data_IF_122572953673
#
_entry.id   IF_122572953673
#
_cell.length_a   1.000
_cell.length_b   1.000
_cell.length_c   1.000
_cell.angle_alpha   90.00
_cell.angle_beta   90.00
_cell.angle_gamma   90.00
#
_symmetry.space_group_name_H-M   'P 1'
#
loop_
_entity.id
_entity.type
_entity.pdbx_description
1 polymer ?
#
# COMPACT_ATOMS: atom_id res chain seq x y z
N UNK A 1 6.34 2.59 12.59
CA UNK A 1 6.42 3.28 14.77
C UNK A 1 5.77 2.20 15.16
N UNK A 2 6.64 2.13 16.13
CA UNK A 2 6.41 0.98 17.41
C UNK A 2 5.33 1.22 18.13
N UNK A 3 4.37 -0.21 18.51
CA UNK A 3 3.31 0.26 19.65
C UNK A 3 3.41 1.24 20.86
N UNK A 4 4.60 0.71 21.37
CA UNK A 4 5.35 1.53 22.48
C UNK A 4 5.77 2.88 22.47
N UNK A 5 5.87 3.48 21.28
CA UNK A 5 6.40 4.70 20.63
C UNK A 5 5.16 5.72 20.76
N UNK A 6 4.25 5.11 20.59
CA UNK A 6 2.77 5.43 20.31
C UNK A 6 2.33 5.65 21.97
N UNK A 7 2.38 5.20 22.34
CA UNK A 7 2.33 5.33 23.95
C UNK A 7 2.78 6.26 24.41
N UNK A 8 4.21 6.48 23.79
CA UNK A 8 5.16 7.35 24.79
C UNK A 8 4.46 9.04 24.06
N UNK A 9 4.39 8.49 22.77
CA UNK A 9 3.78 9.93 22.89
C UNK A 9 2.82 10.59 23.00
N UNK A 10 1.87 10.00 23.05
CA UNK A 10 0.23 10.20 24.30
C UNK A 10 0.53 10.65 25.06
N UNK A 11 1.35 10.13 26.21
CA UNK A 11 2.02 10.45 27.11
C UNK A 11 2.56 11.98 27.35
N UNK A 12 3.46 11.98 26.39
CA UNK A 12 4.43 13.26 26.66
C UNK A 12 3.58 14.25 25.94
N UNK A 13 2.95 14.00 24.86
CA UNK A 13 1.66 15.26 24.25
C UNK A 13 0.49 15.55 25.89
N UNK A 14 0.28 14.75 26.33
CA UNK A 14 -0.62 14.91 27.55
C UNK A 14 0.35 15.55 29.06
N UNK A 15 1.50 15.64 28.92
CA UNK A 15 2.98 16.33 29.89
C UNK A 15 2.50 15.44 31.07
N UNK A 16 1.98 13.95 31.42
CA UNK A 16 1.88 12.78 32.02
C UNK A 16 3.48 12.23 32.24
N UNK A 17 3.78 12.07 33.37
CA UNK A 17 4.96 10.76 34.14
C UNK A 17 4.33 9.38 33.85
N UNK A 18 5.12 9.05 33.43
CA UNK A 18 4.82 7.11 33.25
C UNK A 18 4.10 6.50 34.73
N UNK A 19 4.37 6.85 35.98
CA UNK A 19 3.59 7.00 37.03
C UNK A 19 2.14 7.32 36.96
N UNK A 20 1.65 8.63 36.84
CA UNK A 20 0.70 9.48 36.61
C UNK A 20 -0.20 8.48 35.21
N UNK A 21 0.38 8.13 34.17
CA UNK A 21 -0.19 7.52 33.06
C UNK A 21 -0.21 5.93 33.13
N UNK A 22 0.75 5.29 33.53
CA UNK A 22 0.26 3.55 34.65
C UNK A 22 -0.78 3.57 35.69
N UNK A 23 -1.58 4.83 36.29
CA UNK A 23 -2.58 4.70 37.24
C UNK A 23 -3.71 5.34 36.90
N UNK A 24 -3.68 6.15 35.95
CA UNK A 24 -5.10 6.48 34.77
C UNK A 24 -5.41 4.98 34.12
N UNK A 25 -4.42 4.15 33.73
CA UNK A 25 -4.48 2.89 33.32
C UNK A 25 -4.67 1.90 34.13
N UNK A 26 -4.68 2.23 35.18
CA UNK A 26 -4.37 1.07 36.66
C UNK A 26 -4.06 -0.30 36.02
N UNK A 27 -2.62 0.30 35.83
CA UNK A 27 -1.56 -0.84 35.95
C UNK A 27 -0.27 -0.51 36.92
N UNK A 28 0.42 -1.37 37.43
CA UNK A 28 1.67 -0.64 37.73
C UNK A 28 2.61 0.06 36.66
N UNK A 29 3.54 1.21 37.41
CA UNK A 29 4.20 2.14 36.40
C UNK A 29 5.34 0.60 35.77
N UNK A 30 6.21 0.09 36.54
CA UNK A 30 7.09 -0.82 35.52
C UNK A 30 5.97 -1.38 34.33
N UNK A 31 4.87 -2.07 34.56
CA UNK A 31 4.22 -3.04 33.56
C UNK A 31 4.41 -1.27 32.10
N UNK A 32 3.40 -0.68 32.36
CA UNK A 32 3.70 0.25 31.40
C UNK A 32 4.84 0.71 30.99
N UNK A 33 6.12 0.80 31.71
CA UNK A 33 7.22 1.04 31.42
C UNK A 33 7.97 0.00 30.33
N UNK A 34 7.05 -1.93 30.45
CA UNK A 34 7.52 -2.51 29.68
C UNK A 34 6.75 -2.37 28.35
N UNK A 35 5.51 -2.04 28.52
CA UNK A 35 4.46 -1.48 27.30
C UNK A 35 5.03 -0.60 26.20
N UNK A 36 6.08 0.72 27.28
CA UNK A 36 6.25 1.54 26.55
C UNK A 36 7.92 0.90 25.53
N UNK A 37 8.33 0.03 26.06
CA UNK A 37 9.54 -0.55 25.50
C UNK A 37 9.49 -2.08 24.82
N UNK A 38 7.88 -1.84 24.13
CA UNK A 38 7.90 -3.56 23.83
C UNK A 38 7.90 -4.66 24.21
N UNK A 39 8.37 -4.56 25.41
CA UNK A 39 8.71 -5.70 26.17
C UNK A 39 7.59 -6.85 26.90
N UNK A 40 6.74 -6.16 27.03
CA UNK A 40 5.22 -6.76 26.88
C UNK A 40 3.96 -6.48 25.93
N UNK A 41 3.26 -7.75 25.77
CA UNK A 41 2.20 -7.15 24.99
C UNK A 41 0.72 -6.49 25.64
N UNK A 42 0.17 -5.92 24.47
CA UNK A 42 -1.09 -4.98 24.99
C UNK A 42 -2.07 -5.99 25.19
N UNK A 43 -3.11 -6.43 26.25
CA UNK A 43 -3.97 -7.08 26.16
C UNK A 43 -5.12 -6.47 25.48
N UNK A 44 -6.02 -7.01 25.42
CA UNK A 44 -8.01 -6.57 24.62
C UNK A 44 -8.39 -6.06 25.73
N UNK A 45 -8.29 -6.08 27.07
CA UNK A 45 -8.73 -5.25 27.97
C UNK A 45 -7.93 -3.85 27.91
N UNK A 46 -6.60 -4.22 28.22
CA UNK A 46 -5.79 -2.56 28.01
C UNK A 46 -5.90 -2.31 26.49
N UNK A 47 -6.37 -2.49 25.65
CA UNK A 47 -7.17 -1.53 24.59
C UNK A 47 -8.33 -0.97 24.94
N UNK A 48 -9.22 -1.84 25.41
CA UNK A 48 -10.23 -0.91 25.77
C UNK A 48 -10.22 -0.16 27.39
N UNK A 49 -9.36 -0.08 27.65
CA UNK A 49 -9.38 0.93 28.42
C UNK A 49 -8.48 2.36 28.25
N UNK A 50 -7.24 2.15 26.85
CA UNK A 50 -6.63 3.23 26.04
C UNK A 50 -7.20 3.67 25.32
N UNK A 51 -8.33 2.87 24.50
CA UNK A 51 -9.77 3.91 24.04
C UNK A 51 -10.16 4.76 24.72
N UNK A 52 -10.61 4.98 25.90
CA UNK A 52 -11.04 5.99 27.24
C UNK A 52 -9.99 7.37 26.86
N UNK A 53 -8.90 7.19 26.49
CA UNK A 53 -7.85 8.20 26.38
C UNK A 53 -7.46 8.24 24.69
N UNK A 54 -7.07 8.25 24.16
CA UNK A 54 -6.54 7.73 22.64
C UNK A 54 -7.55 7.69 21.92
N UNK A 55 -7.43 8.30 20.47
CA UNK A 55 -9.01 8.71 19.20
C UNK A 55 -8.53 7.54 18.72
N UNK A 56 -10.16 7.47 17.82
CA UNK A 56 -9.61 6.47 16.91
C UNK A 56 -9.12 5.75 16.12
N UNK A 57 -8.87 6.46 15.68
CA UNK A 57 -7.64 6.35 14.79
C UNK A 57 -5.51 6.11 15.21
N UNK A 58 -5.80 6.58 16.42
CA UNK A 58 -4.53 6.43 17.18
C UNK A 58 -4.33 4.81 18.06
N UNK A 59 -5.77 4.62 18.43
CA UNK A 59 -6.19 3.04 18.31
C UNK A 59 -5.74 2.04 17.55
N UNK A 60 -6.58 2.15 16.42
CA UNK A 60 -6.17 1.71 15.11
C UNK A 60 -4.85 1.08 15.02
N UNK A 61 -4.30 2.49 14.86
CA UNK A 61 -2.68 2.32 14.68
C UNK A 61 -2.24 1.51 15.84
N UNK A 62 -2.36 1.66 17.07
CA UNK A 62 -1.90 0.65 18.11
C UNK A 62 -1.95 -0.64 17.88
N UNK A 63 -3.15 -0.92 17.48
CA UNK A 63 -3.50 -2.38 17.23
C UNK A 63 -3.03 -2.95 16.50
N UNK A 64 -2.58 -2.35 14.84
CA UNK A 64 -1.64 -2.39 14.09
C UNK A 64 -0.49 -3.11 14.39
N UNK A 65 0.14 -1.98 14.75
CA UNK A 65 1.92 -1.80 15.37
C UNK A 65 1.61 -3.03 16.41
N UNK A 66 0.86 -3.63 17.20
CA UNK A 66 0.98 -4.36 18.61
C UNK A 66 0.94 -5.61 17.30
N UNK A 67 0.02 -5.63 16.71
CA UNK A 67 0.01 -7.10 15.69
C UNK A 67 1.24 -7.50 15.14
N UNK A 68 1.84 -6.37 14.74
CA UNK A 68 3.24 -6.08 13.66
C UNK A 68 4.62 -6.49 14.83
N UNK A 69 4.27 -6.67 16.25
CA UNK A 69 5.49 -7.42 16.87
C UNK A 69 5.80 -8.40 16.72
N UNK A 70 5.20 -9.28 16.67
CA UNK A 70 6.11 -11.17 16.71
C UNK A 70 6.00 -11.44 15.18
N UNK A 71 6.22 -10.54 14.21
CA UNK A 71 6.67 -11.18 12.72
C UNK A 71 8.28 -11.58 13.26
N UNK A 72 8.09 -12.77 12.84
CA UNK A 72 9.66 -13.57 12.49
C UNK A 72 10.47 -12.86 11.82
N UNK A 73 11.72 -12.66 12.49
CA UNK A 73 12.57 -11.93 11.63
C UNK A 73 12.99 -12.28 10.40
N UNK A 74 12.85 -13.78 10.07
CA UNK A 74 12.89 -14.36 8.68
C UNK A 74 12.00 -13.63 7.76
N UNK A 75 10.37 -13.56 8.26
CA UNK A 75 9.41 -13.06 7.38
C UNK A 75 9.66 -11.04 7.20
N UNK A 76 10.14 -10.74 8.44
CA UNK A 76 10.56 -9.00 7.97
C UNK A 76 11.83 -9.39 6.76
N UNK A 77 12.25 -9.89 7.05
CA UNK A 77 13.74 -9.67 5.92
C UNK A 77 13.10 -10.20 4.35
N UNK A 78 12.39 -11.26 4.76
CA UNK A 78 11.71 -11.47 3.34
C UNK A 78 10.71 -10.01 2.88
N UNK A 79 10.04 -9.52 3.81
CA UNK A 79 8.60 -8.59 3.48
C UNK A 79 9.73 -7.54 2.63
N UNK A 80 10.90 -6.65 2.97
CA UNK A 80 11.98 -6.00 2.39
C UNK A 80 12.63 -6.50 1.54
N UNK A 81 13.03 -7.64 1.53
CA UNK A 81 13.45 -7.80 -0.26
C UNK A 81 12.16 -8.13 -0.99
N UNK A 82 10.95 -8.16 -0.48
CA UNK A 82 9.78 -8.07 -1.76
C UNK A 82 9.70 -6.71 -2.13
N UNK A 83 9.82 -5.69 -0.97
CA UNK A 83 9.61 -4.59 -1.04
C UNK A 83 10.56 -4.05 -2.52
N UNK A 84 11.48 -3.97 -1.97
CA UNK A 84 12.58 -3.49 -3.22
C UNK A 84 11.85 -4.21 -4.59
N UNK A 85 12.05 -5.63 -4.67
CA UNK A 85 11.90 -6.50 -5.84
C UNK A 85 10.74 -5.47 -6.66
N UNK A 86 10.25 -5.17 -5.90
CA UNK A 86 8.35 -4.53 -6.35
C UNK A 86 8.79 -3.52 -6.92
N UNK A 87 10.00 -2.57 -6.08
CA UNK A 87 10.18 -1.13 -6.70
C UNK A 87 10.87 -1.52 -8.02
N UNK A 88 11.69 -2.17 -7.87
CA UNK A 88 12.78 -2.43 -9.18
C UNK A 88 11.87 -2.58 -10.30
N UNK A 89 10.77 -3.87 -10.18
CA UNK A 89 10.05 -4.41 -11.38
C UNK A 89 9.33 -2.92 -12.03
N UNK A 90 8.92 -2.18 -10.55
CA UNK A 90 7.48 -1.29 -11.59
C UNK A 90 8.54 0.02 -12.26
N UNK A 91 9.45 -0.10 -11.73
CA UNK A 91 10.79 1.03 -12.56
C UNK A 91 11.07 0.55 -13.85
N UNK A 92 11.01 -0.90 -13.89
CA UNK A 92 11.12 -1.52 -15.11
C UNK A 92 10.49 -1.68 -15.95
N UNK A 93 8.82 -1.39 -15.69
CA UNK A 93 7.73 -1.44 -16.11
C UNK A 93 7.62 -0.01 -16.60
N UNK A 94 7.84 1.10 -15.76
CA UNK A 94 7.89 2.31 -16.40
C UNK A 94 9.17 2.79 -17.58
N UNK A 95 10.12 1.82 -17.26
CA UNK A 95 10.85 2.23 -18.12
C UNK A 95 10.76 1.80 -19.85
N UNK A 96 9.71 1.05 -19.70
CA UNK A 96 9.40 -0.22 -20.97
C UNK A 96 8.35 0.98 -21.84
N UNK A 97 7.74 1.67 -21.12
CA UNK A 97 6.51 2.37 -21.58
C UNK A 97 5.72 3.44 -20.47
N UNK A 98 6.65 4.80 -20.06
CA UNK A 98 5.92 5.46 -19.62
C UNK A 98 4.82 5.83 -18.99
N UNK A 99 3.99 5.97 -19.93
CA UNK A 99 2.37 5.64 -20.17
C UNK A 99 2.02 5.31 -18.99
N UNK A 100 2.51 3.98 -19.19
CA UNK A 100 1.67 3.02 -17.94
C UNK A 100 1.75 3.60 -16.78
N UNK A 101 2.65 4.21 -16.13
CA UNK A 101 2.38 4.95 -14.92
C UNK A 101 1.51 6.37 -14.98
N UNK A 102 1.38 6.28 -15.83
CA UNK A 102 -0.38 7.37 -15.92
C UNK A 102 -1.75 6.64 -15.84
N UNK A 103 -1.99 5.17 -16.43
CA UNK A 103 -3.26 4.46 -15.72
C UNK A 103 -3.41 4.70 -14.25
N UNK A 104 -4.93 4.80 -14.14
CA UNK A 104 -5.63 4.47 -12.97
C UNK A 104 -5.58 3.15 -12.50
N UNK A 105 -6.47 2.82 -11.31
CA UNK A 105 -6.80 1.49 -11.00
C UNK A 105 -7.18 0.41 -11.96
N UNK A 106 -7.97 1.49 -12.77
CA UNK A 106 -9.33 0.50 -13.79
C UNK A 106 -8.46 0.25 -15.49
N UNK A 107 -7.96 1.13 -15.41
CA UNK A 107 -6.91 1.51 -16.67
C UNK A 107 -5.65 0.01 -16.68
N UNK A 108 -5.12 0.44 -15.29
CA UNK A 108 -4.07 -1.06 -15.13
C UNK A 108 -4.70 -1.87 -15.58
N UNK A 109 -5.81 -2.32 -14.71
CA UNK A 109 -6.47 -3.59 -15.07
C UNK A 109 -6.82 -4.38 -16.34
N UNK A 110 -6.72 -3.46 -17.17
CA UNK A 110 -7.32 -3.40 -18.35
C UNK A 110 -5.83 -3.69 -19.10
N UNK A 111 -5.14 -2.99 -18.95
CA UNK A 111 -3.58 -2.83 -19.50
C UNK A 111 -3.32 -4.38 -19.60
N UNK A 112 -3.08 -5.07 -17.91
CA UNK A 112 -2.52 -6.00 -17.12
C UNK A 112 -3.38 -7.63 -18.15
N UNK A 113 -4.60 -7.22 -18.50
CA UNK A 113 -5.47 -8.38 -18.92
C UNK A 113 -4.83 -8.18 -20.19
N UNK A 114 -4.86 -7.36 -21.18
CA UNK A 114 -4.59 -7.28 -22.29
C UNK A 114 -2.57 -8.14 -22.74
N UNK A 115 -1.76 -7.72 -21.50
CA UNK A 115 -0.82 -8.36 -21.98
C UNK A 115 -0.43 -9.82 -21.41
N UNK A 116 -1.67 -10.27 -20.36
CA UNK A 116 -1.39 -11.99 -19.91
C UNK A 116 -1.99 -12.29 -21.09
N UNK A 117 -2.69 -11.65 -21.98
CA UNK A 117 -3.92 -12.30 -23.45
C UNK A 117 -2.45 -12.79 -24.45
N UNK A 118 -1.32 -12.05 -24.68
CA UNK A 118 0.21 -12.13 -24.63
C UNK A 118 1.12 -13.38 -23.85
N UNK A 119 0.81 -13.39 -22.93
CA UNK A 119 1.65 -14.50 -22.39
C UNK A 119 2.27 -15.51 -22.93
N UNK A 120 1.74 -16.21 -24.23
CA UNK A 120 1.70 -17.76 -24.41
C UNK A 120 3.51 -17.32 -25.34
N UNK A 121 3.41 -15.98 -25.93
CA UNK A 121 4.25 -15.69 -26.83
C UNK A 121 6.02 -14.99 -26.09
N UNK A 122 5.25 -14.62 -24.86
CA UNK A 122 7.03 -14.25 -24.09
C UNK A 122 7.28 -15.79 -23.30
N UNK A 123 6.43 -17.01 -22.68
CA UNK A 123 6.90 -17.81 -22.78
C UNK A 123 7.71 -19.04 -23.87
N UNK A 124 7.84 -18.59 -24.75
CA UNK A 124 7.85 -19.65 -25.84
C UNK A 124 9.55 -19.08 -26.12
N UNK A 125 10.55 -20.56 -25.68
CA UNK A 125 11.91 -20.30 -25.55
C UNK A 125 12.23 -20.38 -26.94
N UNK A 126 11.31 -20.46 -28.34
CA UNK A 126 11.57 -20.72 -29.76
C UNK A 126 12.19 -19.12 -29.98
N UNK A 127 11.20 -18.35 -29.39
CA UNK A 127 11.55 -16.93 -29.80
C UNK A 127 12.81 -15.80 -29.33
N UNK A 128 12.84 -15.23 -29.96
CA UNK A 128 14.34 -14.70 -29.51
C UNK A 128 13.86 -13.19 -28.46
N UNK A 129 14.67 -12.57 -27.82
CA UNK A 129 14.42 -11.74 -26.99
C UNK A 129 14.45 -10.26 -27.26
N UNK A 130 14.77 -10.28 -28.49
CA UNK A 130 14.82 -8.87 -29.09
C UNK A 130 13.54 -9.05 -29.68
N UNK A 131 12.43 -9.85 -30.48
CA UNK A 131 11.19 -10.25 -31.01
C UNK A 131 10.51 -10.08 -29.93
N UNK A 132 10.81 -10.49 -28.95
CA UNK A 132 9.93 -10.70 -27.60
C UNK A 132 9.48 -8.99 -27.36
N UNK A 133 10.60 -8.30 -27.14
CA UNK A 133 10.78 -6.98 -27.00
C UNK A 133 9.78 -5.98 -27.94
N UNK A 134 9.70 -6.21 -29.51
CA UNK A 134 9.65 -5.90 -30.57
C UNK A 134 7.60 -5.95 -30.02
N UNK A 135 7.36 -7.36 -29.67
CA UNK A 135 5.96 -7.54 -29.67
C UNK A 135 5.15 -6.60 -28.67
N UNK A 136 5.95 -6.81 -27.35
CA UNK A 136 5.69 -5.69 -26.34
C UNK A 136 5.87 -4.19 -26.40
N UNK A 137 6.52 -3.80 -27.28
CA UNK A 137 6.44 -2.15 -27.31
C UNK A 137 5.29 -1.91 -28.60
N UNK A 138 4.80 -3.21 -29.46
CA UNK A 138 3.63 -3.19 -30.39
C UNK A 138 2.46 -3.20 -29.58
N UNK A 139 2.16 -4.25 -28.59
CA UNK A 139 1.05 -4.47 -27.50
C UNK A 139 0.53 -3.17 -27.54
N UNK A 140 1.90 -2.51 -26.61
CA UNK A 140 1.84 -1.24 -25.73
C UNK A 140 1.20 -0.05 -26.69
N UNK A 141 1.77 0.11 -27.89
CA UNK A 141 1.16 1.01 -28.68
C UNK A 141 -0.12 0.78 -29.06
N UNK A 142 -0.93 -0.69 -29.37
CA UNK A 142 -1.97 -0.34 -29.75
C UNK A 142 -3.06 -0.39 -28.43
N UNK A 143 -2.28 -0.93 -27.58
CA UNK A 143 -3.45 -0.86 -26.11
C UNK A 143 -3.26 1.00 -26.39
N UNK A 144 -2.67 1.78 -26.33
CA UNK A 144 -2.87 3.24 -25.94
C UNK A 144 -3.54 4.19 -27.04
N UNK A 145 -3.14 3.20 -28.52
CA UNK A 145 -3.99 3.94 -29.37
C UNK A 145 -5.58 3.55 -29.40
N UNK A 146 -5.42 2.72 -28.91
CA UNK A 146 -7.04 1.78 -28.85
C UNK A 146 -7.89 2.83 -27.74
N UNK A 147 -6.83 3.22 -25.96
CA UNK A 147 -7.42 4.34 -25.53
C UNK A 147 -7.96 5.49 -26.09
N UNK A 148 -7.13 5.96 -26.81
CA UNK A 148 -6.88 7.20 -27.21
C UNK A 148 -8.24 7.59 -28.52
N UNK A 149 -8.51 6.56 -28.97
CA UNK A 149 -9.43 6.34 -30.06
C UNK A 149 -10.95 6.48 -29.17
N UNK A 150 -11.13 5.75 -27.91
CA UNK A 150 -11.99 5.35 -27.11
C UNK A 150 -12.50 6.73 -26.46
N UNK A 151 -11.40 7.21 -26.12
CA UNK A 151 -11.32 8.75 -25.64
C UNK A 151 -12.11 9.90 -26.46
N UNK A 152 -11.32 10.21 -27.89
CA UNK A 152 -11.92 10.77 -29.02
C UNK A 152 -13.21 10.61 -28.99
N UNK A 153 -13.44 9.41 -29.63
CA UNK A 153 -14.80 8.87 -29.44
C UNK A 153 -16.35 9.29 -28.81
N UNK A 154 -15.76 9.07 -27.38
CA UNK A 154 -16.64 9.70 -26.44
C UNK A 154 -16.45 11.23 -26.17
N UNK A 155 -15.68 11.73 -26.14
CA UNK A 155 -15.35 13.19 -25.66
C UNK A 155 -16.36 14.07 -26.78
N UNK A 156 -16.81 13.48 -27.97
CA UNK A 156 -17.58 14.23 -28.84
C UNK A 156 -19.08 13.40 -28.64
N UNK A 157 -19.25 12.82 -27.94
CA UNK A 157 -20.83 12.28 -27.39
C UNK A 157 -21.41 12.91 -26.69
N UNK A 158 -20.18 13.71 -25.65
CA UNK A 158 -20.34 14.78 -24.20
C UNK A 158 -21.03 15.99 -24.99
N UNK A 159 -20.09 16.46 -26.05
CA UNK A 159 -20.56 17.53 -26.62
C UNK A 159 -21.56 17.83 -27.01
N UNK A 160 -22.25 16.37 -28.27
CA UNK A 160 -23.30 16.48 -29.02
C UNK A 160 -24.31 16.48 -27.79
N UNK A 161 -24.17 15.61 -26.68
CA UNK A 161 -25.95 15.86 -25.89
C UNK A 161 -25.87 17.50 -24.92
N UNK A 162 -24.58 17.81 -24.51
CA UNK A 162 -25.06 19.21 -24.29
C UNK A 162 -25.17 20.40 -25.21
N UNK A 163 -25.84 20.05 -26.15
CA UNK A 163 -25.96 21.34 -27.41
C UNK A 163 -27.68 20.55 -27.47
N UNK A 164 -27.90 19.09 -27.31
CA UNK A 164 -29.44 19.19 -27.65
C UNK A 164 -30.53 19.23 -26.65
N UNK A 165 -29.72 20.06 -25.23
CA UNK A 165 -30.26 20.29 -23.93
C UNK A 165 -30.31 21.65 -23.72
N UNK A 166 -30.34 22.39 -24.51
CA UNK A 166 -30.33 23.77 -24.86
C UNK A 166 -31.68 24.20 -25.89
#
# INVERSE_FOLDING_TARGET
MKAGEILIKYRKNQGMTVAKFAELLGVSQVFLTHLEHDKRKISENLFERLAEFLSDEEIKDLREAEKLKDIPKDIAEKLEKLEVENKNLKEKILNIDPRIGELDKRGLNQYEKAMNEASMFFNDEGIDEEDKQKLLLALNEVFFRSKEINKKKYAHKNKKNSVKDK
#
